data_IF_033820785389
#
_entry.id   IF_033820785389
#
_cell.length_a   1.000
_cell.length_b   1.000
_cell.length_c   1.000
_cell.angle_alpha   90.00
_cell.angle_beta   90.00
_cell.angle_gamma   90.00
#
_symmetry.space_group_name_H-M   'P 1'
#
loop_
_entity.id
_entity.type
_entity.pdbx_description
1 polymer ?
#
# COMPACT_ATOMS: atom_id res chain seq x y z
N UNK A 1 20.42 -26.49 -23.29
CA UNK A 1 20.67 -26.26 -22.15
C UNK A 1 19.71 -27.70 -21.90
N UNK A 2 20.20 -28.04 -20.12
CA UNK A 2 19.25 -29.18 -19.56
C UNK A 2 18.35 -28.48 -19.01
N UNK A 3 17.37 -29.86 -18.39
CA UNK A 3 16.02 -29.15 -17.23
C UNK A 3 16.84 -28.92 -15.80
N UNK A 4 17.94 -29.97 -15.42
CA UNK A 4 19.13 -29.89 -14.48
C UNK A 4 19.45 -28.25 -14.70
N UNK A 5 20.27 -28.02 -16.06
CA UNK A 5 20.98 -26.85 -15.65
C UNK A 5 20.27 -25.24 -15.72
N UNK A 6 18.83 -25.79 -16.12
CA UNK A 6 18.10 -24.68 -16.24
C UNK A 6 17.46 -24.40 -14.46
N UNK A 7 17.20 -25.38 -14.00
CA UNK A 7 16.21 -25.53 -12.76
C UNK A 7 17.83 -25.04 -11.51
N UNK A 8 18.78 -25.43 -12.02
CA UNK A 8 20.12 -24.45 -11.09
C UNK A 8 20.23 -23.13 -11.27
N UNK A 9 20.41 -22.74 -12.26
CA UNK A 9 20.29 -21.14 -12.40
C UNK A 9 19.06 -20.50 -11.75
N UNK A 10 17.88 -21.22 -12.08
CA UNK A 10 16.36 -20.52 -11.35
C UNK A 10 17.34 -20.96 -9.78
N UNK A 11 17.06 -21.75 -9.26
CA UNK A 11 17.54 -21.72 -8.10
C UNK A 11 18.39 -21.07 -7.66
N UNK A 12 19.37 -20.88 -8.02
CA UNK A 12 20.34 -19.32 -7.67
C UNK A 12 20.26 -18.47 -7.77
N UNK A 13 19.03 -17.75 -9.05
CA UNK A 13 18.36 -16.22 -8.86
C UNK A 13 17.08 -16.26 -8.01
N UNK A 14 16.55 -17.24 -7.49
CA UNK A 14 15.38 -16.76 -6.82
C UNK A 14 16.14 -17.06 -4.98
N UNK A 15 17.41 -17.31 -5.13
CA UNK A 15 18.10 -17.23 -3.72
C UNK A 15 17.32 -16.06 -2.99
N UNK A 16 17.72 -15.69 -1.50
CA UNK A 16 16.94 -14.73 -0.86
C UNK A 16 17.66 -13.84 -1.04
N UNK A 17 19.47 -13.66 -0.89
CA UNK A 17 20.32 -12.57 -1.53
C UNK A 17 20.63 -12.12 -2.81
N UNK A 18 19.46 -12.90 -3.99
CA UNK A 18 19.68 -12.20 -4.91
C UNK A 18 18.51 -11.22 -5.00
N UNK A 19 17.04 -11.82 -4.53
CA UNK A 19 15.82 -11.14 -4.41
C UNK A 19 15.93 -10.14 -3.62
N UNK A 20 16.72 -10.26 -2.58
CA UNK A 20 17.22 -8.78 -1.84
C UNK A 20 17.65 -7.91 -2.76
N UNK A 21 18.34 -8.03 -3.62
CA UNK A 21 19.37 -7.30 -4.48
C UNK A 21 18.74 -6.12 -5.17
N UNK A 22 17.83 -7.56 -5.66
CA UNK A 22 16.91 -6.77 -7.06
C UNK A 22 15.68 -5.96 -6.53
N UNK A 23 15.13 -6.73 -5.13
CA UNK A 23 14.19 -5.73 -4.28
C UNK A 23 14.57 -3.78 -4.07
N UNK A 24 15.63 -4.11 -3.79
CA UNK A 24 16.79 -3.15 -3.15
C UNK A 24 16.86 -1.78 -4.33
N UNK A 25 17.30 -2.77 -5.58
CA UNK A 25 17.83 -1.81 -6.27
C UNK A 25 16.21 -0.93 -7.10
N UNK A 26 15.08 -1.87 -7.17
CA UNK A 26 14.19 -1.26 -7.97
C UNK A 26 13.32 -0.63 -6.86
N UNK A 27 13.39 -0.55 -5.66
CA UNK A 27 13.27 0.45 -4.07
C UNK A 27 13.90 1.69 -4.61
N UNK A 28 15.66 1.35 -4.68
CA UNK A 28 16.24 2.97 -4.64
C UNK A 28 16.10 3.43 -5.90
N UNK A 29 15.54 3.16 -7.18
CA UNK A 29 15.15 3.63 -8.53
C UNK A 29 13.68 4.48 -8.33
N UNK A 30 12.82 3.74 -7.41
CA UNK A 30 11.30 4.19 -6.86
C UNK A 30 12.20 5.46 -5.95
N UNK A 31 12.29 5.41 -5.38
CA UNK A 31 12.10 6.55 -3.86
C UNK A 31 13.02 7.84 -4.72
N UNK A 32 14.05 7.64 -5.81
CA UNK A 32 14.43 8.51 -6.68
C UNK A 32 13.83 8.99 -8.04
N UNK A 33 12.40 8.60 -8.02
CA UNK A 33 11.66 9.21 -8.88
C UNK A 33 11.55 8.60 -10.10
N UNK A 34 12.64 7.37 -9.92
CA UNK A 34 13.11 6.75 -11.71
C UNK A 34 12.22 6.25 -12.52
N UNK A 35 11.13 6.41 -12.67
CA UNK A 35 9.89 6.02 -13.02
C UNK A 35 10.81 5.43 -14.47
N UNK A 36 11.12 6.32 -15.50
CA UNK A 36 11.24 6.12 -16.58
C UNK A 36 12.13 5.00 -17.00
N UNK A 37 13.24 4.27 -15.84
CA UNK A 37 14.60 3.35 -15.55
C UNK A 37 13.41 2.30 -15.40
N UNK A 38 12.56 2.28 -14.54
CA UNK A 38 11.33 1.68 -14.00
C UNK A 38 10.94 0.81 -15.01
N UNK A 39 10.35 1.76 -15.70
CA UNK A 39 9.46 1.39 -16.94
C UNK A 39 10.61 0.45 -17.91
N UNK A 40 11.69 0.58 -18.10
CA UNK A 40 12.68 0.15 -19.13
C UNK A 40 13.25 -1.27 -18.51
N UNK A 41 12.81 -1.63 -17.51
CA UNK A 41 13.15 -2.63 -16.41
C UNK A 41 11.74 -3.49 -16.69
N UNK A 42 10.89 -3.03 -16.93
CA UNK A 42 9.61 -3.95 -16.87
C UNK A 42 9.44 -4.38 -18.48
N UNK A 43 9.89 -3.49 -19.51
CA UNK A 43 9.94 -3.64 -20.87
C UNK A 43 10.98 -4.99 -21.03
N UNK A 44 12.01 -5.33 -20.47
CA UNK A 44 13.24 -6.26 -20.54
C UNK A 44 12.23 -7.64 -20.46
N UNK A 45 11.29 -7.55 -19.07
CA UNK A 45 10.64 -8.98 -18.48
C UNK A 45 9.40 -8.96 -19.14
N UNK A 46 8.87 -8.17 -20.18
CA UNK A 46 7.33 -7.93 -20.76
C UNK A 46 6.89 -9.06 -21.35
N UNK A 47 7.89 -9.94 -22.13
CA UNK A 47 7.93 -11.19 -22.48
C UNK A 47 7.10 -12.39 -21.48
N UNK A 48 6.76 -12.05 -20.17
CA UNK A 48 6.83 -13.17 -19.22
C UNK A 48 5.87 -12.64 -18.29
N UNK A 49 5.74 -11.21 -18.10
CA UNK A 49 4.91 -10.54 -17.05
C UNK A 49 4.31 -9.08 -17.23
N UNK A 50 2.78 -9.37 -17.45
CA UNK A 50 1.83 -8.44 -17.59
C UNK A 50 1.94 -7.10 -16.49
N UNK A 51 2.81 -6.37 -16.19
CA UNK A 51 3.12 -5.04 -15.76
C UNK A 51 3.67 -3.70 -16.34
N UNK A 52 2.69 -3.04 -15.91
CA UNK A 52 2.75 -1.30 -16.20
C UNK A 52 3.31 -0.58 -15.10
N UNK A 53 4.49 0.22 -15.11
CA UNK A 53 4.37 1.05 -14.22
C UNK A 53 4.50 2.92 -15.12
N UNK A 54 3.58 3.44 -14.55
CA UNK A 54 3.14 4.81 -14.81
C UNK A 54 4.16 5.88 -14.97
N UNK A 55 4.01 7.18 -15.26
CA UNK A 55 5.17 7.92 -15.03
C UNK A 55 4.93 8.64 -13.72
N UNK A 56 3.96 8.13 -13.08
CA UNK A 56 3.51 8.67 -11.21
C UNK A 56 4.55 7.51 -10.73
N UNK A 57 4.55 6.46 -10.95
CA UNK A 57 5.32 5.00 -10.20
C UNK A 57 4.04 4.11 -10.21
N UNK A 58 2.66 4.43 -10.25
CA UNK A 58 1.64 3.60 -10.52
C UNK A 58 2.33 1.83 -11.08
N UNK A 59 1.45 0.82 -10.43
CA UNK A 59 1.81 -0.69 -11.28
C UNK A 59 3.11 -1.02 -10.07
N UNK A 60 4.28 -0.07 -9.43
CA UNK A 60 5.32 -0.42 -8.62
C UNK A 60 5.79 -1.74 -7.81
N UNK A 61 4.14 -1.79 -7.33
CA UNK A 61 3.99 -2.62 -5.99
C UNK A 61 4.16 -4.32 -6.89
N UNK A 62 3.25 -3.94 -7.76
CA UNK A 62 3.26 -5.34 -8.80
C UNK A 62 4.35 -6.06 -9.00
N UNK A 63 5.35 -5.43 -9.29
CA UNK A 63 6.88 -5.60 -9.94
C UNK A 63 7.56 -6.17 -8.72
N UNK A 64 7.75 -5.39 -7.57
CA UNK A 64 8.30 -5.55 -6.45
C UNK A 64 7.73 -7.19 -5.10
N UNK A 65 6.69 -7.03 -5.50
CA UNK A 65 5.85 -8.43 -5.28
C UNK A 65 6.92 -9.53 -6.02
N UNK A 66 6.66 -9.37 -7.06
CA UNK A 66 7.53 -10.31 -8.15
C UNK A 66 8.86 -10.98 -7.19
N UNK A 67 9.11 -10.06 -6.87
CA UNK A 67 11.13 -10.24 -6.69
C UNK A 67 10.91 -9.96 -5.28
N UNK A 68 10.14 -10.06 -4.21
CA UNK A 68 10.08 -9.82 -2.88
C UNK A 68 10.63 -11.10 -2.30
N UNK A 69 12.07 -11.01 -1.60
CA UNK A 69 12.62 -11.67 -0.53
C UNK A 69 11.75 -13.34 -0.06
N UNK A 70 10.77 -12.75 0.40
CA UNK A 70 9.97 -13.15 1.57
C UNK A 70 9.33 -14.95 0.54
N UNK A 71 9.25 -14.39 -1.44
CA UNK A 71 8.76 -15.67 -2.10
C UNK A 71 9.94 -16.73 -2.06
N UNK A 72 10.77 -16.04 -2.05
CA UNK A 72 11.57 -17.31 -2.32
C UNK A 72 11.32 -18.57 -1.86
N UNK A 73 11.09 -19.04 -0.87
CA UNK A 73 10.98 -20.53 -0.46
C UNK A 73 9.79 -20.91 -1.23
N UNK A 74 8.52 -19.95 -1.61
CA UNK A 74 7.49 -20.45 -2.54
C UNK A 74 8.26 -20.64 -4.11
N UNK A 75 9.05 -19.61 -4.96
CA UNK A 75 9.62 -20.21 -6.11
C UNK A 75 10.73 -21.52 -6.13
N UNK A 76 11.61 -21.27 -5.05
CA UNK A 76 12.45 -23.24 -5.33
C UNK A 76 11.35 -24.43 -4.86
N UNK A 77 10.40 -24.15 -4.49
CA UNK A 77 9.78 -25.35 -4.32
C UNK A 77 8.93 -25.79 -5.68
N UNK A 78 8.36 -24.72 -6.22
CA UNK A 78 7.59 -24.57 -7.72
C UNK A 78 8.76 -24.64 -8.78
N UNK A 79 9.73 -24.33 -8.70
CA UNK A 79 10.86 -24.66 -9.72
C UNK A 79 11.14 -26.17 -9.49
N UNK A 80 11.74 -26.75 -7.97
CA UNK A 80 11.78 -27.99 -7.72
C UNK A 80 10.59 -29.16 -8.22
N UNK A 81 9.92 -28.74 -7.72
CA UNK A 81 8.01 -29.54 -8.44
C UNK A 81 8.18 -29.55 -10.27
N UNK A 82 8.96 -28.36 -10.83
CA UNK A 82 8.78 -28.59 -12.56
C UNK A 82 9.14 -29.28 -12.97
N UNK A 83 10.92 -29.29 -12.07
CA UNK A 83 11.99 -30.09 -12.40
C UNK A 83 11.60 -31.49 -12.17
N UNK A 84 11.14 -31.83 -11.43
CA UNK A 84 10.62 -33.03 -11.13
C UNK A 84 9.47 -33.76 -11.84
N UNK A 85 8.86 -33.45 -12.79
CA UNK A 85 7.81 -33.45 -13.47
C UNK A 85 8.40 -33.02 -15.23
N UNK A 86 9.51 -32.72 -14.99
CA UNK A 86 10.48 -32.84 -16.22
C UNK A 86 9.55 -31.64 -17.00
N UNK A 87 9.14 -30.58 -17.16
CA UNK A 87 8.27 -29.72 -17.12
C UNK A 87 9.09 -28.39 -17.60
N UNK A 88 9.57 -28.61 -18.40
CA UNK A 88 10.62 -27.41 -19.28
C UNK A 88 9.67 -26.12 -19.76
N UNK A 89 8.67 -25.91 -20.07
CA UNK A 89 7.77 -24.65 -20.70
C UNK A 89 7.58 -24.02 -19.22
N UNK A 90 7.17 -24.59 -18.11
CA UNK A 90 7.25 -24.13 -16.81
C UNK A 90 8.01 -23.75 -15.89
N UNK A 91 9.23 -24.31 -15.98
CA UNK A 91 10.33 -24.03 -15.55
C UNK A 91 10.91 -22.57 -17.06
N UNK A 92 10.74 -21.81 -18.03
CA UNK A 92 10.84 -21.46 -18.69
C UNK A 92 10.06 -19.66 -18.02
N UNK A 93 8.60 -19.83 -17.45
CA UNK A 93 8.16 -18.98 -16.97
C UNK A 93 8.33 -18.38 -16.04
N UNK A 94 9.63 -18.80 -15.14
CA UNK A 94 10.04 -18.24 -13.94
C UNK A 94 11.27 -17.94 -14.42
N UNK A 95 11.15 -17.80 -16.25
CA UNK A 95 13.40 -17.33 -16.12
C UNK A 95 13.26 -16.16 -16.59
N UNK A 96 12.44 -15.02 -16.19
CA UNK A 96 12.58 -14.08 -16.34
C UNK A 96 13.59 -13.13 -15.49
N UNK A 97 13.72 -13.72 -14.30
CA UNK A 97 14.77 -13.57 -13.32
C UNK A 97 15.74 -13.23 -13.91
N UNK A 98 16.23 -14.42 -14.65
CA UNK A 98 17.75 -14.10 -15.18
C UNK A 98 17.64 -12.79 -15.91
N UNK A 99 17.18 -12.50 -16.63
CA UNK A 99 17.35 -11.09 -17.51
C UNK A 99 17.72 -9.95 -16.45
N UNK A 100 17.79 -10.46 -15.15
CA UNK A 100 17.39 -9.07 -14.61
C UNK A 100 18.96 -9.44 -13.35
N UNK A 101 19.60 -10.48 -13.64
CA UNK A 101 20.78 -10.89 -12.62
C UNK A 101 22.09 -9.94 -12.38
N UNK A 102 22.24 -8.62 -13.35
CA UNK A 102 22.65 -7.69 -13.66
C UNK A 102 21.75 -6.52 -13.07
N UNK A 103 21.36 -6.51 -12.25
CA UNK A 103 20.05 -5.43 -12.26
C UNK A 103 20.83 -3.80 -11.84
N UNK A 104 21.88 -3.61 -11.41
CA UNK A 104 22.70 -2.44 -10.92
C UNK A 104 23.39 -2.17 -11.94
N UNK A 105 23.67 -2.76 -12.82
CA UNK A 105 24.33 -2.41 -14.29
C UNK A 105 23.51 -2.35 -15.45
N UNK A 106 22.12 -3.05 -15.34
CA UNK A 106 21.32 -2.59 -16.19
C UNK A 106 20.74 -1.00 -15.65
N UNK A 107 20.60 -0.51 -14.15
CA UNK A 107 19.97 0.18 -14.26
C UNK A 107 21.02 1.36 -14.16
N UNK A 108 22.46 1.07 -14.43
CA UNK A 108 23.42 2.21 -14.63
C UNK A 108 23.38 2.36 -15.80
N UNK A 109 23.51 1.87 -16.53
CA UNK A 109 23.43 1.66 -18.86
C UNK A 109 22.11 2.58 -18.51
N UNK A 110 21.21 2.51 -18.35
CA UNK A 110 19.91 2.86 -18.43
C UNK A 110 20.02 4.69 -17.82
N UNK A 111 20.52 4.82 -16.88
CA UNK A 111 20.67 5.68 -16.42
C UNK A 111 21.92 6.99 -17.06
N UNK A 112 22.74 5.71 -17.89
CA UNK A 112 23.62 6.70 -18.55
C UNK A 112 23.19 8.09 -20.02
N UNK A 113 22.08 6.82 -20.24
CA UNK A 113 21.36 7.88 -21.60
C UNK A 113 20.06 8.89 -21.25
N UNK A 114 19.68 9.46 -19.75
CA UNK A 114 19.51 10.31 -19.13
C UNK A 114 19.83 11.38 -18.99
N UNK A 115 19.96 12.99 -20.03
CA UNK A 115 20.68 13.84 -19.85
C UNK A 115 21.15 14.36 -18.48
N UNK A 116 22.21 14.80 -18.39
CA UNK A 116 22.91 14.89 -17.47
C UNK A 116 22.50 16.29 -16.39
N UNK A 117 21.51 16.86 -15.93
CA UNK A 117 20.92 17.95 -15.04
C UNK A 117 21.91 17.57 -13.78
N UNK A 118 22.64 19.09 -14.14
CA UNK A 118 23.64 19.74 -13.18
C UNK A 118 23.01 20.24 -11.98
N UNK A 119 22.18 19.59 -10.87
CA UNK A 119 22.45 20.24 -9.93
C UNK A 119 23.10 19.55 -8.54
N UNK A 120 24.37 20.34 -8.27
CA UNK A 120 24.69 19.69 -7.22
C UNK A 120 24.07 19.51 -5.70
N UNK A 121 24.99 18.00 -5.58
CA UNK A 121 24.18 16.61 -4.64
C UNK A 121 25.23 17.31 -3.20
N UNK A 122 24.57 18.20 -2.26
CA UNK A 122 25.29 18.55 -1.00
C UNK A 122 24.97 17.05 -0.33
N UNK A 123 26.05 16.65 -0.38
CA UNK A 123 26.38 15.49 0.55
C UNK A 123 26.32 15.54 2.11
N UNK A 124 25.31 14.95 2.67
CA UNK A 124 24.81 14.98 4.11
C UNK A 124 25.45 14.05 4.79
N UNK A 125 26.51 14.14 5.75
CA UNK A 125 27.28 13.13 6.23
C UNK A 125 26.15 12.99 7.14
N UNK A 126 25.75 11.93 7.36
CA UNK A 126 24.85 11.39 8.49
C UNK A 126 25.54 10.17 9.08
N UNK A 127 26.38 10.94 10.44
CA UNK A 127 27.01 9.86 11.04
C UNK A 127 25.62 9.18 11.84
N UNK A 128 25.49 7.72 11.41
CA UNK A 128 24.42 7.07 11.97
C UNK A 128 25.09 6.58 13.23
N UNK A 129 24.43 7.55 14.76
CA UNK A 129 24.19 6.52 15.75
C UNK A 129 23.10 5.72 15.89
N UNK A 130 23.47 4.15 15.85
CA UNK A 130 22.96 2.92 16.30
C UNK A 130 21.82 3.16 17.31
N UNK A 131 20.70 3.07 16.58
CA UNK A 131 19.45 2.46 17.45
C UNK A 131 18.92 1.82 18.43
N UNK A 132 19.77 1.70 19.39
CA UNK A 132 19.86 0.77 20.36
C UNK A 132 17.92 0.05 20.53
N UNK A 133 17.69 -1.03 19.85
CA UNK A 133 16.02 -1.37 20.29
C UNK A 133 16.44 -1.49 21.89
N UNK A 134 15.65 -1.14 22.76
CA UNK A 134 15.79 -2.07 24.71
C UNK A 134 14.31 -2.60 24.43
N UNK A 135 14.56 -3.62 24.15
CA UNK A 135 13.31 -4.92 24.44
C UNK A 135 13.44 -4.62 26.01
N UNK A 136 12.22 -3.81 26.49
CA UNK A 136 11.60 -4.32 27.77
C UNK A 136 11.33 -5.68 27.82
N UNK A 137 11.75 -6.37 28.82
CA UNK A 137 11.42 -7.77 29.23
C UNK A 137 10.15 -7.56 30.49
N UNK A 138 8.84 -7.04 30.36
CA UNK A 138 7.74 -7.59 31.11
C UNK A 138 7.28 -8.51 31.43
N UNK A 139 7.74 -8.67 32.54
CA UNK A 139 6.78 -10.32 33.55
C UNK A 139 5.68 -10.50 33.09
N UNK A 140 5.80 -11.97 33.21
CA UNK A 140 4.36 -13.03 33.23
C UNK A 140 3.55 -12.38 34.22
N UNK A 141 2.59 -12.12 34.35
CA UNK A 141 1.17 -11.65 35.34
C UNK A 141 0.11 -12.20 35.24
N UNK A 142 -0.72 -13.85 34.94
CA UNK A 142 -1.38 -14.36 34.93
C UNK A 142 -2.79 -13.00 35.11
N UNK A 143 -3.13 -12.57 33.99
CA UNK A 143 -4.67 -11.98 34.22
C UNK A 143 -5.90 -12.54 33.66
N UNK A 144 -6.90 -12.95 34.45
CA UNK A 144 -8.13 -13.36 34.02
C UNK A 144 -8.44 -12.95 32.03
N UNK A 145 -8.90 -13.81 31.50
CA UNK A 145 -9.38 -13.65 30.11
C UNK A 145 -11.19 -13.28 30.24
N UNK A 146 -10.96 -11.96 30.26
CA UNK A 146 -11.53 -11.38 29.48
C UNK A 146 -11.26 -11.01 27.98
N UNK A 147 -12.44 -11.64 26.74
CA UNK A 147 -12.06 -11.49 25.50
C UNK A 147 -12.15 -10.35 25.21
N UNK A 148 -10.82 -9.36 25.17
CA UNK A 148 -10.26 -8.29 24.75
C UNK A 148 -10.59 -8.38 23.14
N UNK A 149 -11.64 -7.63 22.62
CA UNK A 149 -11.61 -7.80 21.29
C UNK A 149 -10.21 -7.11 20.69
N UNK A 150 -9.00 -7.69 20.16
CA UNK A 150 -8.22 -7.14 19.33
C UNK A 150 -8.57 -5.65 18.77
N UNK A 151 -7.73 -4.69 18.87
CA UNK A 151 -8.11 -3.01 18.37
C UNK A 151 -6.52 -3.36 16.80
N UNK A 152 -6.87 -2.98 15.87
CA UNK A 152 -5.63 -2.86 15.19
C UNK A 152 -5.85 -1.84 14.26
N UNK A 153 -4.21 -1.24 14.39
CA UNK A 153 -3.76 -0.24 13.10
C UNK A 153 -4.56 -0.33 11.46
N UNK A 154 -4.58 0.29 10.84
CA UNK A 154 -4.60 0.11 9.32
C UNK A 154 -4.03 -0.85 8.44
N UNK A 155 -2.49 -0.89 9.60
CA UNK A 155 -1.83 -1.83 8.65
C UNK A 155 -2.13 -3.44 9.13
N UNK A 156 -2.00 -3.09 10.49
CA UNK A 156 -2.50 -4.72 10.70
C UNK A 156 -3.87 -5.62 10.48
N UNK A 157 -4.75 -4.17 10.11
CA UNK A 157 -6.06 -4.71 9.43
C UNK A 157 -5.71 -5.30 8.10
N UNK A 158 -4.95 -4.87 7.39
CA UNK A 158 -4.70 -5.10 5.70
C UNK A 158 -3.60 -7.13 6.25
N UNK A 159 -2.74 -6.50 6.70
CA UNK A 159 -1.70 -7.56 7.22
C UNK A 159 -2.98 -9.24 7.45
N UNK A 160 -4.02 -8.75 8.42
CA UNK A 160 -4.73 -9.83 8.53
C UNK A 160 -5.87 -10.25 7.80
N UNK A 161 -6.62 -9.36 6.52
CA UNK A 161 -6.79 -9.91 5.70
C UNK A 161 -6.57 -9.98 4.76
N UNK A 162 -5.19 -10.05 4.18
CA UNK A 162 -4.71 -10.53 3.06
C UNK A 162 -3.60 -11.93 3.63
N UNK A 163 -3.46 -12.33 4.66
CA UNK A 163 -1.96 -12.84 5.35
C UNK A 163 -2.66 -14.01 6.40
N UNK A 164 -3.87 -13.49 6.98
CA UNK A 164 -4.04 -14.20 8.29
C UNK A 164 -3.78 -13.97 9.90
N UNK A 165 -2.10 -13.14 9.77
CA UNK A 165 -1.42 -12.40 10.62
C UNK A 165 -0.72 -11.60 10.35
N UNK A 166 -0.42 -10.84 11.44
CA UNK A 166 0.33 -9.46 11.28
C UNK A 166 2.18 -9.69 11.93
N UNK A 167 2.05 -10.59 12.07
CA UNK A 167 3.59 -10.38 12.01
C UNK A 167 4.62 -10.64 10.58
N UNK A 168 4.19 -9.82 9.66
CA UNK A 168 4.42 -10.25 8.57
C UNK A 168 5.12 -8.78 8.14
N UNK A 169 6.06 -8.70 7.32
CA UNK A 169 6.59 -7.21 7.09
C UNK A 169 5.84 -7.25 5.72
N UNK A 170 4.76 -5.91 6.07
CA UNK A 170 4.53 -4.91 5.08
C UNK A 170 4.38 -3.79 4.70
N UNK A 171 5.54 -3.58 3.70
CA UNK A 171 6.06 -2.18 3.04
C UNK A 171 4.96 -1.72 2.94
N UNK A 172 5.50 -0.08 2.88
CA UNK A 172 3.92 0.87 2.50
C UNK A 172 3.77 1.24 1.59
N UNK A 173 4.52 0.61 0.44
CA UNK A 173 5.13 1.14 -1.22
C UNK A 173 3.92 -0.09 -1.59
N UNK A 174 2.98 -1.11 -0.82
CA UNK A 174 2.32 -1.80 -1.31
C UNK A 174 1.15 -1.35 -1.06
N UNK A 175 0.70 -0.34 -0.54
CA UNK A 175 -0.97 0.16 -0.44
C UNK A 175 -0.64 1.39 -1.76
N UNK A 176 0.28 2.03 -2.34
CA UNK A 176 0.49 2.74 -2.89
C UNK A 176 -0.34 2.39 -4.33
N UNK A 177 -0.40 1.32 -4.52
CA UNK A 177 -1.22 1.09 -5.90
C UNK A 177 -2.46 0.37 -6.00
N UNK A 178 -2.88 0.49 -4.34
CA UNK A 178 -4.25 -0.19 -4.54
C UNK A 178 -5.86 1.21 -4.89
N UNK A 179 -6.25 0.91 -5.45
CA UNK A 179 -7.20 2.13 -5.93
C UNK A 179 -8.78 1.65 -5.13
N UNK A 180 -9.04 0.18 -4.83
CA UNK A 180 -9.82 0.24 -3.87
C UNK A 180 -9.40 -0.74 -2.26
N UNK A 181 -10.10 -0.16 -1.26
CA UNK A 181 -10.26 -1.31 0.32
C UNK A 181 -11.34 -1.25 0.85
N UNK A 182 -11.25 -2.55 0.70
CA UNK A 182 -12.26 -3.15 1.83
C UNK A 182 -11.87 -3.90 3.33
N UNK A 183 -12.19 -2.44 3.98
CA UNK A 183 -11.93 -2.72 5.55
C UNK A 183 -12.79 -2.75 6.36
N UNK A 184 -14.13 -3.07 6.29
CA UNK A 184 -14.94 -3.07 6.81
C UNK A 184 -15.37 -3.85 7.75
N UNK A 185 -15.92 -4.27 9.00
CA UNK A 185 -15.90 -4.70 10.61
C UNK A 185 -14.44 -5.60 10.80
N UNK A 186 -12.90 -4.58 10.26
CA UNK A 186 -11.61 -4.76 11.20
C UNK A 186 -11.15 -4.30 11.94
N UNK A 187 -11.95 -4.01 12.76
CA UNK A 187 -11.51 -3.63 14.16
C UNK A 187 -10.76 -2.94 14.33
N UNK A 188 -10.33 -1.90 13.24
CA UNK A 188 -9.85 -0.91 13.20
C UNK A 188 -10.13 0.35 14.16
N UNK A 189 -8.86 1.07 15.15
CA UNK A 189 -9.40 2.06 16.18
C UNK A 189 -8.31 3.15 15.77
N UNK A 190 -7.21 2.95 15.07
CA UNK A 190 -6.10 4.13 14.29
C UNK A 190 -5.75 3.83 12.94
N UNK A 191 -5.99 4.57 12.32
CA UNK A 191 -6.19 4.72 10.79
C UNK A 191 -3.92 5.10 10.46
N UNK A 192 -3.39 5.02 11.57
CA UNK A 192 -1.61 4.97 10.99
C UNK A 192 -1.77 3.82 9.40
N UNK A 193 -0.75 4.24 8.71
CA UNK A 193 -0.75 3.77 7.67
C UNK A 193 -1.84 4.37 6.56
N UNK A 194 -2.33 4.49 6.30
CA UNK A 194 -3.60 5.41 5.42
C UNK A 194 -3.16 6.17 5.03
N UNK A 195 -2.26 6.99 5.32
CA UNK A 195 -1.67 7.49 4.31
C UNK A 195 -0.63 7.80 3.33
N UNK A 196 -0.05 6.20 2.96
CA UNK A 196 0.07 5.85 1.39
C UNK A 196 -0.50 5.25 1.06
N UNK A 197 -1.83 5.12 0.90
CA UNK A 197 -2.75 4.60 -0.10
C UNK A 197 -3.35 6.00 -0.85
N UNK A 198 -2.10 6.98 -1.63
CA UNK A 198 -2.42 8.17 -2.64
C UNK A 198 -2.95 7.60 -3.88
N UNK A 199 -2.97 6.46 -3.99
CA UNK A 199 -4.21 6.31 -5.21
C UNK A 199 -5.12 5.66 -4.99
N UNK A 200 -5.49 5.53 -4.20
CA UNK A 200 -7.01 4.97 -3.23
C UNK A 200 -8.20 5.86 -3.80
N UNK A 201 -9.19 5.63 -4.31
CA UNK A 201 -10.53 5.79 -4.76
C UNK A 201 -11.70 5.75 -4.08
N UNK A 202 -11.51 4.54 -3.83
CA UNK A 202 -12.98 3.91 -3.35
C UNK A 202 -12.21 3.18 -2.05
N UNK A 203 -12.84 3.81 -0.60
CA UNK A 203 -12.54 3.20 0.87
C UNK A 203 -13.29 2.91 1.48
N UNK A 204 -13.82 1.28 1.92
CA UNK A 204 -14.97 0.90 2.63
C UNK A 204 -14.22 0.99 3.91
N UNK A 205 -14.54 1.39 4.94
CA UNK A 205 -13.92 1.93 6.49
C UNK A 205 -14.89 1.58 7.56
N UNK A 206 -16.44 1.14 7.11
CA UNK A 206 -17.48 1.11 8.32
C UNK A 206 -16.95 -0.24 9.04
N UNK A 207 -18.19 0.17 10.20
CA UNK A 207 -18.14 -0.87 11.46
C UNK A 207 -16.92 -1.30 11.84
N UNK A 208 -16.31 -0.15 12.02
CA UNK A 208 -14.71 0.05 12.86
C UNK A 208 -15.00 0.76 14.15
N UNK A 209 -13.53 1.01 14.61
CA UNK A 209 -13.57 2.09 15.95
C UNK A 209 -12.99 3.29 15.98
N UNK A 210 -12.86 3.90 14.33
CA UNK A 210 -12.10 4.69 14.21
C UNK A 210 -12.82 6.47 14.87
N UNK A 211 -11.83 7.09 15.40
CA UNK A 211 -12.26 8.18 16.19
C UNK A 211 -11.46 9.40 14.97
N UNK A 212 -10.16 9.25 15.18
CA UNK A 212 -9.29 10.60 14.35
C UNK A 212 -9.23 9.85 12.59
N UNK A 213 -9.50 10.91 12.16
CA UNK A 213 -9.24 11.21 10.74
C UNK A 213 -8.15 11.97 9.88
N UNK A 214 -7.70 12.24 10.99
CA UNK A 214 -6.41 13.00 10.62
C UNK A 214 -5.30 12.64 9.55
N UNK A 215 -4.98 11.25 9.47
CA UNK A 215 -4.37 10.53 8.73
C UNK A 215 -4.68 10.43 7.16
N UNK A 216 -6.04 11.13 6.47
CA UNK A 216 -7.13 11.10 5.75
C UNK A 216 -6.38 12.06 5.02
N UNK A 217 -5.54 12.98 5.53
CA UNK A 217 -6.13 14.09 4.85
C UNK A 217 -5.22 14.62 3.48
N UNK A 218 -3.86 13.79 3.23
CA UNK A 218 -3.22 13.50 2.26
C UNK A 218 -3.86 13.12 1.00
N UNK A 219 -5.09 11.98 0.94
CA UNK A 219 -6.12 10.86 0.11
C UNK A 219 -6.74 11.43 -0.80
N UNK A 220 -6.24 12.99 -1.63
CA UNK A 220 -6.61 13.72 -2.24
C UNK A 220 -7.53 13.49 -3.67
N UNK A 221 -6.97 12.05 -3.83
CA UNK A 221 -7.38 10.86 -4.94
C UNK A 221 -8.89 10.63 -4.62
N UNK A 222 -8.78 10.65 -3.36
CA UNK A 222 -10.29 9.99 -3.10
C UNK A 222 -11.34 10.15 -3.31
N UNK A 223 -12.36 9.43 -3.88
CA UNK A 223 -14.17 9.78 -4.55
C UNK A 223 -15.17 9.15 -3.70
N UNK A 224 -14.86 7.99 -3.04
CA UNK A 224 -15.60 7.76 -2.28
C UNK A 224 -15.02 6.83 -1.05
N UNK A 225 -16.04 7.06 0.32
CA UNK A 225 -15.46 6.82 1.56
C UNK A 225 -16.66 6.60 2.36
N UNK A 226 -16.61 5.49 2.95
CA UNK A 226 -17.53 4.86 3.42
C UNK A 226 -17.03 4.63 5.01
N UNK A 227 -17.35 5.27 5.82
CA UNK A 227 -17.26 5.90 6.93
C UNK A 227 -18.32 5.10 8.29
N UNK A 228 -19.60 4.88 7.44
CA UNK A 228 -20.59 4.68 8.79
C UNK A 228 -20.03 3.09 10.00
N UNK A 229 -20.75 3.08 11.08
CA UNK A 229 -20.88 2.70 12.66
C UNK A 229 -19.37 3.38 12.97
N UNK A 230 -19.21 4.13 13.42
CA UNK A 230 -17.69 4.17 12.97
C UNK A 230 -17.96 5.25 14.73
N UNK A 231 -16.89 5.83 15.18
CA UNK A 231 -16.84 6.91 16.62
C UNK A 231 -16.58 8.26 16.07
N UNK A 232 -16.23 8.21 15.34
CA UNK A 232 -15.95 9.71 14.77
C UNK A 232 -16.90 11.21 15.22
N UNK A 233 -16.37 11.76 15.77
CA UNK A 233 -17.02 13.09 15.83
C UNK A 233 -16.55 14.42 15.50
N UNK A 234 -14.87 14.85 15.15
CA UNK A 234 -14.37 15.87 13.82
C UNK A 234 -13.99 14.85 12.57
N UNK A 235 -14.50 16.27 11.87
CA UNK A 235 -14.63 15.88 10.42
C UNK A 235 -14.15 16.75 9.58
N UNK A 236 -12.70 17.64 10.20
CA UNK A 236 -11.92 18.52 9.46
C UNK A 236 -11.33 17.98 8.09
N UNK A 237 -10.43 16.41 8.42
CA UNK A 237 -9.77 15.84 7.23
C UNK A 237 -10.57 15.63 6.49
N UNK A 238 -11.93 15.81 6.72
CA UNK A 238 -12.56 15.64 5.31
C UNK A 238 -12.56 16.70 4.29
N UNK A 239 -12.53 18.01 4.28
CA UNK A 239 -12.32 19.07 3.98
C UNK A 239 -11.24 18.95 2.96
N UNK A 240 -9.99 18.46 3.45
CA UNK A 240 -8.88 18.43 2.06
C UNK A 240 -9.47 17.12 0.83
N UNK A 241 -10.17 16.74 1.46
CA UNK A 241 -10.60 15.57 0.13
C UNK A 241 -10.92 16.14 -1.25
N UNK A 242 -10.92 17.16 -1.39
CA UNK A 242 -11.29 18.22 -2.93
C UNK A 242 -11.75 16.86 -3.89
N UNK A 243 -11.75 15.55 -4.38
CA UNK A 243 -12.12 14.91 -5.44
C UNK A 243 -13.15 13.87 -4.72
N UNK A 244 -13.86 14.13 -3.39
CA UNK A 244 -14.41 13.15 -3.13
C UNK A 244 -16.06 13.79 -3.69
N UNK A 245 -16.43 12.63 -3.91
CA UNK A 245 -18.23 12.77 -4.78
C UNK A 245 -19.23 12.12 -3.30
N UNK A 246 -18.85 11.22 -2.68
CA UNK A 246 -19.70 10.13 -1.84
C UNK A 246 -19.12 9.71 -1.03
N UNK A 247 -19.91 10.31 0.48
CA UNK A 247 -19.33 9.65 1.77
C UNK A 247 -20.48 9.13 2.58
N UNK A 248 -20.10 8.18 3.16
CA UNK A 248 -21.28 8.10 4.30
C UNK A 248 -20.47 8.06 5.85
N UNK A 249 -21.29 8.59 6.77
CA UNK A 249 -20.71 8.93 8.18
C UNK A 249 -22.03 8.49 9.24
N UNK A 250 -22.95 7.81 8.39
CA UNK A 250 -24.42 7.47 9.37
C UNK A 250 -23.55 6.51 10.63
N UNK A 251 -24.40 6.76 11.59
CA UNK A 251 -24.18 6.07 13.04
C UNK A 251 -22.55 6.26 13.44
N UNK A 252 -22.30 8.08 13.45
CA UNK A 252 -21.23 8.36 13.97
C UNK A 252 -21.71 9.33 15.04
N UNK A 253 -20.65 10.13 15.56
CA UNK A 253 -20.80 11.18 16.86
C UNK A 253 -20.95 12.94 16.21
N UNK A 254 -21.22 12.70 14.74
CA UNK A 254 -20.69 13.65 14.32
C UNK A 254 -21.85 15.20 14.98
N UNK A 255 -21.42 16.51 15.26
CA UNK A 255 -22.32 17.63 15.64
C UNK A 255 -22.19 18.53 14.33
N UNK A 256 -20.59 18.76 13.85
CA UNK A 256 -20.29 20.28 12.42
C UNK A 256 -19.75 19.14 11.35
N UNK A 257 -20.74 19.63 10.23
CA UNK A 257 -20.39 19.42 9.22
C UNK A 257 -20.16 20.56 8.24
N UNK A 258 -19.59 21.63 8.96
CA UNK A 258 -18.59 22.58 7.96
C UNK A 258 -17.96 22.31 7.10
N UNK A 259 -17.07 21.58 7.47
CA UNK A 259 -15.77 20.61 6.24
C UNK A 259 -16.32 20.09 4.85
N UNK A 260 -17.74 19.55 5.14
CA UNK A 260 -18.36 19.27 3.77
C UNK A 260 -18.96 20.34 2.78
N UNK A 261 -18.96 21.31 3.62
CA UNK A 261 -19.61 22.70 2.66
C UNK A 261 -18.04 23.15 1.35
N UNK A 262 -17.40 22.57 1.62
CA UNK A 262 -16.37 23.29 0.69
C UNK A 262 -15.73 22.17 -0.15
N UNK A 263 -16.32 20.98 -0.05
CA UNK A 263 -15.79 20.11 -1.12
C UNK A 263 -17.21 20.36 -2.44
N UNK A 264 -16.23 20.73 -3.36
CA UNK A 264 -17.03 21.36 -4.79
C UNK A 264 -17.60 20.24 -5.72
N UNK A 265 -16.89 18.88 -5.31
CA UNK A 265 -17.43 17.70 -6.42
C UNK A 265 -18.36 16.64 -5.29
N UNK A 266 -18.70 16.93 -4.40
CA UNK A 266 -19.34 16.62 -3.09
C UNK A 266 -20.91 16.29 -3.55
N UNK A 267 -21.36 15.03 -4.30
CA UNK A 267 -22.98 14.50 -4.83
C UNK A 267 -23.64 14.49 -3.69
N UNK A 268 -23.41 13.24 -2.70
CA UNK A 268 -23.92 12.79 -2.05
C UNK A 268 -23.67 12.26 -0.28
N UNK A 269 -24.18 12.79 0.41
CA UNK A 269 -23.54 12.51 1.87
C UNK A 269 -24.67 11.59 2.70
N UNK A 270 -24.24 10.68 3.67
CA UNK A 270 -25.31 9.94 4.27
C UNK A 270 -25.14 10.41 5.48
N UNK A 271 -25.72 10.94 6.70
CA UNK A 271 -25.32 11.71 7.63
C UNK A 271 -26.46 10.80 8.81
N UNK A 272 -27.18 9.95 8.61
CA UNK A 272 -28.05 9.18 9.64
C UNK A 272 -27.66 8.65 10.85
N UNK A 273 -28.65 8.94 11.75
CA UNK A 273 -27.57 8.55 13.20
C UNK A 273 -26.72 9.65 13.50
N UNK A 274 -26.56 10.79 13.18
CA UNK A 274 -25.37 11.85 13.67
C UNK A 274 -26.45 12.70 14.52
N UNK A 275 -25.75 13.54 15.48
CA UNK A 275 -26.65 14.58 16.58
C UNK A 275 -26.56 15.82 15.30
N UNK A 276 -27.04 16.38 14.30
CA UNK A 276 -26.66 17.71 13.93
C UNK A 276 -27.71 18.15 13.14
N UNK A 277 -27.43 19.78 13.42
CA UNK A 277 -28.56 20.49 13.59
C UNK A 277 -29.28 20.84 11.73
N UNK A 278 -30.32 20.62 12.05
CA UNK A 278 -31.41 21.42 10.58
C UNK A 278 -30.75 22.04 9.90
N UNK A 279 -30.30 23.08 10.77
CA UNK A 279 -29.34 24.34 9.75
C UNK A 279 -28.50 24.04 8.57
N UNK A 280 -27.66 23.13 9.43
CA UNK A 280 -26.32 22.72 8.21
C UNK A 280 -26.90 21.43 7.90
N UNK A 281 -27.84 20.93 7.83
CA UNK A 281 -28.13 20.07 7.06
C UNK A 281 -28.77 20.92 5.53
N UNK A 282 -29.22 21.98 5.87
CA UNK A 282 -29.67 22.81 4.45
C UNK A 282 -28.78 23.44 4.13
N UNK A 283 -27.43 23.61 4.79
CA UNK A 283 -26.72 23.97 3.81
C UNK A 283 -25.75 23.46 2.91
N UNK A 284 -26.05 21.99 2.77
CA UNK A 284 -25.46 21.10 1.93
C UNK A 284 -26.16 20.98 0.49
N UNK A 285 -28.13 20.82 1.65
CA UNK A 285 -28.99 20.62 0.08
C UNK A 285 -29.11 22.25 -0.69
N UNK A 286 -28.65 22.98 0.22
CA UNK A 286 -28.39 24.22 -0.57
C UNK A 286 -27.47 24.22 -1.81
N UNK A 287 -26.08 23.35 -1.56
CA UNK A 287 -25.59 23.36 -2.71
C UNK A 287 -25.76 22.34 -3.60
N UNK A 288 -27.24 21.69 -3.83
CA UNK A 288 -27.19 20.80 -4.59
C UNK A 288 -27.15 19.34 -3.96
N UNK A 289 -26.21 19.04 -2.79
CA UNK A 289 -26.15 17.61 -2.55
C UNK A 289 -27.04 16.83 -2.02
N UNK A 290 -27.11 15.66 -1.83
CA UNK A 290 -28.20 14.80 -1.87
C UNK A 290 -27.91 14.25 -0.27
N UNK A 291 -28.70 14.50 0.62
CA UNK A 291 -28.06 14.20 2.04
C UNK A 291 -29.29 13.21 2.55
N UNK A 292 -28.92 12.10 3.21
CA UNK A 292 -29.55 11.31 4.21
C UNK A 292 -29.29 11.58 5.45
N UNK A 293 -30.37 11.81 6.46
CA UNK A 293 -30.07 12.46 8.14
C UNK A 293 -31.54 11.67 8.70
#
# INVERSE_FOLDING_TARGET
MTITDLQKKLEEAYSIGNLNNISLTLINLYKNEQFSILQKIVEIISDFVDIEISTEGKGFSKLIKLYHPDRSNYYLNEIRKLADDNNFDGLLDYSHILKLERIEEISNSLNSFVDIDYSPVYDWDMETDGFTIIRDNENNQSKTHSKRIREYDFYDAIKIRHYGQTDIEFPSYYLEDIDEFELSSSNINDLDGVQFCIHAKTMDLSNNRIVDLSPLNGLVGLEELNLADNLIGDIDALGYLTNLKSVNLSNNRIEDISPLIELEKLEYVDLTGNQILSAQIRSLTDLDITVDY
#
